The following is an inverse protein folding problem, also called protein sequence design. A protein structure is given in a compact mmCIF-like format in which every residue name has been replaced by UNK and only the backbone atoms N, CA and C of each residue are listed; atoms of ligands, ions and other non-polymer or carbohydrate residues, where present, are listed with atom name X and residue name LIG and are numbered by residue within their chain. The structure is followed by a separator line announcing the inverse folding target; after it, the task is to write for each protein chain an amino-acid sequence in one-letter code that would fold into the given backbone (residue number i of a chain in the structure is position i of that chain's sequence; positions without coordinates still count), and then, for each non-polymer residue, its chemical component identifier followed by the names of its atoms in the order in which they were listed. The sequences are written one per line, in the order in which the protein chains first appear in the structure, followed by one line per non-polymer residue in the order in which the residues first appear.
data_IF_552784878981
#
_entry.id   IF_552784878981
#
_cell.length_a   1.000
_cell.length_b   1.000
_cell.length_c   1.000
_cell.angle_alpha   90.00
_cell.angle_beta   90.00
_cell.angle_gamma   90.00
#
_symmetry.space_group_name_H-M   'P 1'
#
loop_
_entity.id
_entity.type
_entity.pdbx_description
1 polymer ?
#
# COMPACT_ATOMS: atom_id res chain seq x y z
N UNK A 1 -2.99 0.47 15.70
CA UNK A 1 -2.40 -0.93 14.86
C UNK A 1 -1.39 -0.08 13.81
N UNK A 2 -0.35 -0.37 13.22
CA UNK A 2 0.53 -0.27 12.08
C UNK A 2 0.58 -1.16 10.91
N UNK A 3 -0.07 -0.18 9.80
CA UNK A 3 -1.20 -0.27 9.04
C UNK A 3 -0.50 0.13 7.51
N UNK A 4 0.04 -1.32 6.39
CA UNK A 4 0.60 -0.61 5.15
C UNK A 4 -0.76 -0.63 4.20
N UNK A 5 -0.32 0.22 3.85
CA UNK A 5 -1.56 0.59 2.46
C UNK A 5 -1.72 0.05 1.39
N UNK A 6 -2.17 -0.29 0.97
CA UNK A 6 -1.49 -1.41 -0.94
C UNK A 6 -2.11 0.07 -1.83
N UNK A 7 -1.53 -0.20 -2.87
CA UNK A 7 -1.22 0.98 -3.95
C UNK A 7 -2.97 1.76 -4.17
N UNK A 8 -3.62 0.84 -4.56
CA UNK A 8 -5.31 1.41 -5.07
C UNK A 8 -5.88 1.66 -3.78
N UNK A 9 -5.69 0.71 -2.54
CA UNK A 9 -6.36 1.67 -1.43
C UNK A 9 -6.18 2.99 -1.08
N UNK A 10 -4.71 2.91 -1.51
CA UNK A 10 -4.52 4.43 -1.34
C UNK A 10 -4.97 5.29 -2.40
N UNK A 11 -4.45 5.04 -3.51
CA UNK A 11 -5.12 5.78 -4.35
C UNK A 11 -6.67 6.40 -4.09
N UNK A 12 -7.53 5.09 -3.68
CA UNK A 12 -9.37 5.67 -3.44
C UNK A 12 -9.21 5.88 -2.83
N UNK A 13 -8.55 6.08 -1.40
CA UNK A 13 -8.72 7.15 -0.45
C UNK A 13 -8.45 8.54 -0.72
N UNK A 14 -7.63 8.48 -1.81
CA UNK A 14 -7.30 10.35 -2.00
C UNK A 14 -8.07 10.54 -3.17
N UNK A 15 -8.55 9.89 -4.13
CA UNK A 15 -9.33 10.18 -5.34
C UNK A 15 -11.27 9.61 -5.31
N UNK A 16 -10.77 8.43 -5.13
CA UNK A 16 -12.25 7.44 -4.95
C UNK A 16 -12.60 6.75 -3.71
N UNK A 17 -13.40 7.22 -2.90
CA UNK A 17 -13.67 6.71 -1.69
C UNK A 17 -14.64 5.80 -1.63
N UNK A 18 -15.31 5.70 -2.26
CA UNK A 18 -16.48 5.03 -3.00
C UNK A 18 -16.32 3.75 -3.23
N UNK A 19 -15.09 3.54 -3.76
CA UNK A 19 -14.43 2.01 -3.96
C UNK A 19 -13.95 1.60 -2.52
N UNK A 20 -13.53 2.54 -1.31
CA UNK A 20 -13.17 1.56 -0.09
C UNK A 20 -14.44 0.62 0.67
N UNK A 21 -14.41 -0.21 1.21
CA UNK A 21 -15.38 -0.98 1.68
C UNK A 21 -15.78 -0.56 3.16
N UNK A 22 -16.88 -0.41 3.52
CA UNK A 22 -17.38 0.25 5.14
C UNK A 22 -16.36 0.58 6.41
N UNK A 23 -15.50 -1.08 6.40
CA UNK A 23 -14.16 -1.30 7.32
C UNK A 23 -13.76 -0.73 6.97
N UNK A 24 -13.13 -0.64 5.55
CA UNK A 24 -11.57 0.11 5.18
C UNK A 24 -11.73 1.79 5.81
N UNK A 25 -13.01 2.34 5.65
CA UNK A 25 -13.41 3.65 5.65
C UNK A 25 -13.01 3.74 7.20
N UNK A 26 -13.66 3.20 8.77
CA UNK A 26 -13.82 3.10 9.77
C UNK A 26 -11.88 2.95 10.27
N UNK A 27 -11.30 1.88 9.65
CA UNK A 27 -10.06 1.95 9.79
C UNK A 27 -9.01 3.24 9.78
N UNK A 28 -9.52 3.68 8.80
CA UNK A 28 -9.10 5.37 7.79
C UNK A 28 -9.02 6.46 8.68
N UNK A 29 -10.30 5.97 9.37
CA UNK A 29 -10.58 7.35 9.90
C UNK A 29 -10.16 7.39 11.44
N UNK A 30 -9.88 5.89 12.05
CA UNK A 30 -9.53 5.86 13.32
C UNK A 30 -8.00 6.71 13.43
N UNK A 31 -7.91 7.34 14.34
CA UNK A 31 -6.52 8.48 14.49
C UNK A 31 -5.48 7.69 15.38
N UNK A 32 -5.77 6.64 16.32
CA UNK A 32 -5.16 5.81 16.66
C UNK A 32 -3.96 4.93 15.95
N UNK A 33 -4.58 4.90 14.21
CA UNK A 33 -4.14 3.99 13.80
C UNK A 33 -2.57 4.51 12.57
N UNK A 34 -1.51 4.11 12.59
CA UNK A 34 -0.87 4.39 11.78
C UNK A 34 -0.67 4.06 10.66
N UNK A 35 -0.35 4.62 9.53
CA UNK A 35 -0.60 4.65 8.00
C UNK A 35 0.72 4.35 7.53
N UNK A 36 1.38 3.56 6.83
CA UNK A 36 2.45 3.73 5.82
C UNK A 36 1.74 3.48 4.44
N UNK A 37 3.15 4.14 4.07
CA UNK A 37 2.77 3.86 2.07
C UNK A 37 4.42 3.48 1.75
N UNK A 38 4.35 2.31 0.93
CA UNK A 38 6.05 2.00 0.37
C UNK A 38 6.35 2.67 -0.58
N UNK A 39 7.59 2.90 -0.43
CA UNK A 39 8.11 3.36 -2.05
C UNK A 39 7.79 1.94 -3.18
N UNK A 40 7.65 1.35 -2.70
CA UNK A 40 6.98 0.11 -4.23
C UNK A 40 5.58 0.75 -4.27
N UNK A 41 4.59 0.89 -3.46
CA UNK A 41 3.47 1.74 -4.12
C UNK A 41 3.98 3.12 -4.90
N UNK A 42 5.16 3.81 -4.09
CA UNK A 42 4.93 5.08 -4.96
C UNK A 42 5.66 4.60 -6.33
N UNK A 43 6.70 3.77 -6.71
CA UNK A 43 7.16 2.71 -8.12
C UNK A 43 5.81 2.82 -8.47
N UNK A 44 4.79 2.13 -8.15
CA UNK A 44 3.54 1.57 -9.07
C UNK A 44 3.07 2.71 -9.43
N UNK A 45 2.58 3.70 -8.90
CA UNK A 45 2.07 4.82 -9.05
C UNK A 45 2.93 5.37 -10.00
N UNK A 46 4.23 5.78 -10.13
CA UNK A 46 4.81 6.65 -10.98
C UNK A 46 4.63 5.48 -12.79
N UNK A 47 5.23 4.57 -12.30
CA UNK A 47 5.09 3.76 -13.84
C UNK A 47 3.91 3.92 -14.40
N UNK A 48 2.72 3.27 -14.01
CA UNK A 48 1.55 3.76 -14.17
C UNK A 48 1.18 5.35 -14.79
N UNK A 49 1.41 6.10 -14.13
CA UNK A 49 1.81 7.19 -14.28
C UNK A 49 1.94 7.87 -15.86
N UNK A 50 3.75 6.83 -15.83
CA UNK A 50 4.42 7.27 -16.90
C UNK A 50 3.83 6.47 -18.57
N UNK A 51 3.07 5.07 -17.68
CA UNK A 51 2.33 4.99 -19.36
C UNK A 51 1.13 5.50 -19.40
N UNK A 52 0.19 6.39 -19.05
CA UNK A 52 -0.89 6.73 -19.53
C UNK A 52 -1.87 5.87 -18.58
N UNK A 53 -1.94 4.84 -18.17
CA UNK A 53 -2.64 3.64 -17.54
C UNK A 53 -3.38 4.42 -15.61
N UNK A 54 -2.76 5.30 -15.50
CA UNK A 54 -3.27 6.11 -14.16
C UNK A 54 -3.46 7.65 -14.69
N UNK A 55 -4.33 8.15 -14.49
CA UNK A 55 -4.47 9.53 -14.30
C UNK A 55 -4.63 10.13 -12.80
N UNK A 56 -4.39 11.20 -12.97
CA UNK A 56 -3.99 11.84 -11.63
C UNK A 56 -4.48 13.19 -11.65
N UNK A 57 -4.71 14.03 -10.82
CA UNK A 57 -5.17 15.46 -11.15
C UNK A 57 -4.05 16.48 -10.57
N UNK A 58 -2.67 15.68 -10.40
CA UNK A 58 -1.32 16.72 -10.53
C UNK A 58 -0.30 15.64 -10.61
N UNK A 59 0.55 15.66 -10.78
CA UNK A 59 2.09 15.26 -10.69
C UNK A 59 1.64 14.28 -9.55
N UNK A 60 2.64 12.60 -9.41
CA UNK A 60 2.70 11.69 -8.65
C UNK A 60 3.28 12.67 -7.43
N UNK A 61 4.50 13.27 -7.71
CA UNK A 61 5.37 14.04 -6.65
C UNK A 61 4.57 14.90 -5.70
N UNK A 62 4.10 15.65 -6.13
CA UNK A 62 2.81 16.50 -5.63
C UNK A 62 1.55 15.87 -4.99
N UNK A 63 1.07 15.16 -5.57
CA UNK A 63 0.26 14.36 -5.39
C UNK A 63 0.40 13.32 -4.12
N UNK A 64 1.46 12.02 -4.06
CA UNK A 64 1.67 11.83 -2.99
C UNK A 64 1.74 12.69 -1.54
N UNK A 65 2.66 13.84 -1.89
CA UNK A 65 3.58 14.63 -0.67
C UNK A 65 2.22 15.38 -0.12
N UNK A 66 1.10 16.08 -0.89
CA UNK A 66 0.30 16.50 -0.23
C UNK A 66 -1.85 15.74 0.16
N UNK A 67 -1.19 14.16 -0.18
CA UNK A 67 -1.98 13.29 0.26
C UNK A 67 -1.67 13.22 1.49
N UNK A 68 -0.09 12.92 1.74
CA UNK A 68 0.42 11.84 2.42
C UNK A 68 0.66 13.15 3.98
N UNK A 69 0.41 14.31 3.80
CA UNK A 69 0.18 15.25 4.70
C UNK A 69 -1.03 15.22 5.32
N UNK A 70 -2.30 15.29 4.61
CA UNK A 70 -3.74 15.34 4.94
C UNK A 70 -3.89 14.23 5.73
N UNK A 71 -3.33 12.89 5.63
CA UNK A 71 -3.77 11.44 6.10
C UNK A 71 -3.18 11.03 6.82
N UNK A 72 -1.55 12.05 7.26
CA UNK A 72 -0.63 11.38 8.01
C UNK A 72 -0.12 10.38 7.83
N UNK A 73 0.49 10.01 6.44
CA UNK A 73 0.61 8.60 6.03
C UNK A 73 2.04 9.01 5.92
N UNK A 74 3.00 8.07 6.53
CA UNK A 74 4.74 8.07 6.69
C UNK A 74 4.60 7.39 5.73
N UNK A 75 6.29 7.63 4.64
CA UNK A 75 6.44 7.16 3.92
C UNK A 75 7.62 5.60 4.52
N UNK A 76 7.98 4.59 3.54
CA UNK A 76 8.40 3.50 4.58
C UNK A 76 8.99 3.30 2.83
N UNK A 77 10.24 3.35 3.33
CA UNK A 77 11.75 2.67 1.59
C UNK A 77 11.53 1.38 1.46
N UNK A 78 12.14 0.87 0.59
CA UNK A 78 12.39 -0.46 0.14
C UNK A 78 14.24 -0.88 0.76
N UNK A 79 14.05 -1.55 2.23
CA UNK A 79 15.09 -1.59 2.10
C UNK A 79 15.45 -3.36 1.94
N UNK A 80 16.91 -3.50 2.12
CA UNK A 80 17.77 -4.67 1.61
C UNK A 80 16.96 -5.96 2.46
N UNK A 81 16.73 -6.22 3.63
CA UNK A 81 15.98 -7.11 4.54
C UNK A 81 14.82 -7.48 3.91
N UNK A 82 13.88 -6.33 3.51
CA UNK A 82 12.56 -6.79 2.47
C UNK A 82 12.76 -7.46 1.26
N UNK A 83 13.93 -6.65 0.63
CA UNK A 83 14.56 -7.52 -0.89
C UNK A 83 14.54 -9.47 -0.58
N UNK A 84 15.54 -9.09 0.74
CA UNK A 84 16.04 -10.82 0.99
C UNK A 84 14.52 -11.87 1.58
N UNK A 85 13.70 -10.86 1.97
CA UNK A 85 12.60 -11.81 2.37
C UNK A 85 11.25 -12.30 1.54
N UNK A 86 11.77 -11.51 0.36
CA UNK A 86 11.25 -11.97 -1.04
C UNK A 86 11.34 -13.87 -1.56
N UNK A 87 12.86 -13.95 -1.31
CA UNK A 87 13.22 -15.14 -1.38
C UNK A 87 13.01 -16.26 -0.24
N UNK A 88 12.40 -15.54 0.27
CA UNK A 88 11.61 -16.67 1.64
C UNK A 88 9.94 -16.80 1.54
N UNK A 89 9.87 -15.91 1.59
CA UNK A 89 7.96 -16.29 1.35
C UNK A 89 7.81 -17.19 0.31
N UNK A 90 6.52 -17.71 -0.01
CA UNK A 90 5.71 -18.41 -0.21
C UNK A 90 5.59 -17.81 -1.97
N UNK A 91 5.47 -18.65 -2.87
CA UNK A 91 5.27 -18.21 -4.06
C UNK A 91 3.82 -18.11 -4.75
N UNK A 92 2.88 -17.70 -4.79
CA UNK A 92 1.18 -17.67 -4.97
C UNK A 92 0.83 -17.04 -6.10
N UNK A 93 1.90 -15.69 -6.42
CA UNK A 93 1.57 -15.00 -7.96
C UNK A 93 2.75 -14.11 -7.91
N UNK A 94 3.18 -14.01 -9.08
CA UNK A 94 3.83 -13.21 -9.59
C UNK A 94 4.48 -11.31 -10.20
N UNK A 95 2.94 -10.51 -8.74
CA UNK A 95 3.26 -9.81 -9.00
C UNK A 95 4.20 -8.95 -8.20
N UNK A 96 5.10 -8.50 -8.46
CA UNK A 96 6.57 -7.77 -7.69
C UNK A 96 6.10 -6.77 -6.90
N UNK A 97 5.04 -6.04 -6.70
CA UNK A 97 4.93 -4.78 -5.75
C UNK A 97 4.09 -5.76 -5.00
N UNK A 98 2.97 -6.52 -5.16
CA UNK A 98 2.15 -7.32 -4.35
C UNK A 98 2.80 -8.07 -3.19
N UNK A 99 4.27 -8.38 -3.66
CA UNK A 99 5.11 -9.08 -2.83
C UNK A 99 6.00 -8.97 -1.90
N UNK A 100 6.71 -7.34 -2.82
CA UNK A 100 7.36 -7.02 -1.79
C UNK A 100 6.68 -5.94 -0.67
N UNK A 101 5.00 -5.73 -0.57
CA UNK A 101 4.60 -5.20 0.13
C UNK A 101 4.21 -6.38 1.32
N UNK A 102 3.76 -7.65 1.04
CA UNK A 102 3.90 -8.77 1.95
C UNK A 102 5.56 -9.10 2.56
N UNK A 103 6.25 -8.96 1.97
CA UNK A 103 7.78 -9.03 2.66
C UNK A 103 8.11 -8.38 3.65
N UNK A 104 7.61 -6.60 3.29
CA UNK A 104 7.62 -5.39 3.98
C UNK A 104 6.72 -5.79 5.39
N UNK A 105 5.31 -5.99 5.05
CA UNK A 105 4.51 -6.35 6.32
C UNK A 105 4.60 -7.67 7.50
N UNK A 106 5.64 -8.92 6.61
CA UNK A 106 5.92 -9.79 7.36
C UNK A 106 6.96 -9.46 8.16
N UNK A 107 8.15 -8.54 7.79
CA UNK A 107 9.18 -7.94 8.67
C UNK A 107 9.37 -7.34 9.31
N UNK A 108 8.16 -6.17 9.09
CA UNK A 108 7.88 -4.88 10.56
C UNK A 108 6.64 -5.47 11.27
N UNK A 109 6.04 -6.56 11.03
CA UNK A 109 4.76 -7.25 11.79
C UNK A 109 3.66 -6.26 11.93
N UNK A 110 3.32 -5.47 10.11
CA UNK A 110 2.10 -5.04 9.66
C UNK A 110 0.42 -5.46 9.35
N UNK A 111 0.08 -5.37 9.45
CA UNK A 111 -1.25 -5.15 8.71
C UNK A 111 -0.96 -4.86 7.27
N UNK A 112 -1.87 -5.28 6.28
CA UNK A 112 -1.96 -4.94 5.06
C UNK A 112 -3.37 -4.43 4.72
N UNK A 113 -3.87 -3.13 4.36
CA UNK A 113 -5.18 -2.49 4.37
C UNK A 113 -4.78 -3.39 2.43
N UNK A 114 -5.84 -4.07 2.16
CA UNK A 114 -5.79 -4.55 0.65
C UNK A 114 -7.11 -5.19 0.77
N UNK A 115 -7.75 -5.04 -0.97
CA UNK A 115 -8.97 -5.88 -1.44
C UNK A 115 -8.28 -7.32 -2.36
N UNK A 116 -7.31 -7.07 -2.58
CA UNK A 116 -6.48 -7.82 -3.43
C UNK A 116 -6.39 -9.49 -2.84
N UNK A 117 -7.12 -10.13 -3.67
CA UNK A 117 -7.67 -11.71 -3.15
C UNK A 117 -5.66 -12.61 -3.49
N UNK A 118 -5.08 -12.36 -3.99
CA UNK A 118 -4.08 -13.17 -3.95
C UNK A 118 -2.90 -12.44 -2.71
N UNK A 119 -2.69 -11.21 -2.29
CA UNK A 119 -1.97 -11.11 -1.40
C UNK A 119 -2.65 -11.40 -0.28
N UNK A 120 -4.23 -12.02 -0.17
CA UNK A 120 -4.90 -13.54 1.48
C UNK A 120 -4.34 -14.54 1.19
N UNK A 121 -3.64 -14.93 0.26
CA UNK A 121 -3.15 -16.48 0.21
C UNK A 121 -1.36 -16.71 1.25
N UNK A 122 -1.05 -15.12 1.39
CA UNK A 122 0.32 -15.42 2.29
C UNK A 122 0.02 -15.24 3.58
N UNK A 123 1.00 -15.10 4.41
CA UNK A 123 0.81 -15.07 5.97
C UNK A 123 0.66 -14.19 6.47
N UNK A 124 0.24 -13.09 6.22
CA UNK A 124 0.09 -11.93 6.61
C UNK A 124 -1.35 -11.52 6.99
N UNK A 125 -1.62 -10.46 8.01
CA UNK A 125 -2.46 -9.89 8.37
C UNK A 125 -3.41 -8.97 6.95
N UNK A 126 -4.78 -9.23 7.04
CA UNK A 126 -4.99 -7.79 5.96
C UNK A 126 -6.20 -7.69 6.26
N UNK A 127 -6.72 -6.67 6.52
CA UNK A 127 -7.84 -5.29 6.54
C UNK A 127 -8.63 -5.21 5.22
N UNK A 128 -9.61 -5.25 5.46
CA UNK A 128 -10.69 -4.57 4.41
C UNK A 128 -12.14 -4.19 4.51
#
# INVERSE_FOLDING_TARGET
MRILLDTFPFIWLTSEPLKLSSRSKEILSNQENQFYLSDASVLEICLKYNDGSLEMPMTPRRWIKQQSKIWNIKSLGITREYCLRLAEIPYHHDDAIDRILVATAMTEDMFILSSEEDIKKYPVSILW
#
